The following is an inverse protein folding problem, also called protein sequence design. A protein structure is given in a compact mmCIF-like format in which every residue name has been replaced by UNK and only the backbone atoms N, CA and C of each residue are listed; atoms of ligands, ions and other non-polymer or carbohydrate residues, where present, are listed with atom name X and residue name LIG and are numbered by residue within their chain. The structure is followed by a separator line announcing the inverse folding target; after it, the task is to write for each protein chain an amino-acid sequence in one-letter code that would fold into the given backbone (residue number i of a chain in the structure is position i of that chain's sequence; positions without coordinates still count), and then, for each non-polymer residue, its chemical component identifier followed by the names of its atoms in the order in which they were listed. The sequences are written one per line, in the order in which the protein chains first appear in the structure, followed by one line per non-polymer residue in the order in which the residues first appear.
data_IF_848160562158
#
_entry.id   IF_848160562158
#
_cell.length_a   1.000
_cell.length_b   1.000
_cell.length_c   1.000
_cell.angle_alpha   90.00
_cell.angle_beta   90.00
_cell.angle_gamma   90.00
#
_symmetry.space_group_name_H-M   'P 1'
#
loop_
_entity.id
_entity.type
_entity.pdbx_description
1 polymer ?
#
# COMPACT_ATOMS: atom_id res chain seq x y z
N UNK A 1 -9.46 35.33 67.07
CA UNK A 1 -8.73 36.15 66.25
C UNK A 1 -7.07 35.89 66.47
N UNK A 2 -6.70 35.49 65.40
CA UNK A 2 -4.90 35.38 65.22
C UNK A 2 -4.65 34.04 64.09
N UNK A 3 -4.12 34.33 63.07
CA UNK A 3 -3.84 33.63 62.06
C UNK A 3 -2.45 32.85 62.14
N UNK A 4 -2.49 31.80 61.13
CA UNK A 4 -1.08 31.48 60.99
C UNK A 4 -0.88 31.25 59.37
N UNK A 5 -0.20 31.22 58.72
CA UNK A 5 -0.23 31.23 57.05
C UNK A 5 0.51 29.77 56.98
N UNK A 6 -0.20 29.17 55.99
CA UNK A 6 0.48 27.44 55.40
C UNK A 6 1.59 28.31 54.64
N UNK A 7 2.80 28.07 54.80
CA UNK A 7 3.54 28.38 53.44
C UNK A 7 3.07 27.03 52.22
N UNK A 8 2.70 27.55 51.44
CA UNK A 8 2.93 26.54 50.02
C UNK A 8 4.29 27.18 49.00
N UNK A 9 4.84 26.10 49.26
CA UNK A 9 6.18 25.67 48.65
C UNK A 9 5.89 25.03 47.03
N UNK A 10 5.94 25.99 46.27
CA UNK A 10 5.30 26.06 44.95
C UNK A 10 6.50 25.30 44.33
N UNK A 11 6.89 23.49 43.84
CA UNK A 11 7.63 23.38 42.69
C UNK A 11 7.77 23.98 41.65
N UNK A 12 8.67 24.38 40.98
CA UNK A 12 8.44 25.02 39.53
C UNK A 12 9.29 23.93 39.04
N UNK A 13 8.27 22.86 38.07
CA UNK A 13 8.75 21.43 37.14
C UNK A 13 9.31 22.21 36.01
N UNK A 14 10.44 22.96 35.63
CA UNK A 14 11.04 23.19 34.35
C UNK A 14 10.71 22.10 33.14
N UNK A 15 9.98 22.70 32.45
CA UNK A 15 9.53 22.05 31.12
C UNK A 15 10.81 21.72 29.64
N UNK A 16 11.47 20.90 29.96
CA UNK A 16 12.63 20.94 28.96
C UNK A 16 11.23 20.55 27.70
N UNK A 17 11.70 21.17 26.47
CA UNK A 17 10.71 21.39 25.09
C UNK A 17 11.25 19.92 24.69
N UNK A 18 10.22 18.59 24.26
CA UNK A 18 10.42 17.50 23.90
C UNK A 18 11.22 17.39 22.43
N UNK A 19 11.79 16.79 21.68
CA UNK A 19 12.24 16.46 20.36
C UNK A 19 10.93 16.28 19.30
N UNK A 20 10.91 17.79 18.76
CA UNK A 20 9.69 17.66 17.62
C UNK A 20 10.32 16.76 16.70
N UNK A 21 8.68 16.13 17.16
CA UNK A 21 8.03 14.97 15.70
C UNK A 21 8.14 15.65 14.30
N UNK A 22 8.71 15.08 13.48
CA UNK A 22 8.67 15.10 12.29
C UNK A 22 8.00 15.51 11.67
N UNK A 23 6.64 16.87 11.80
CA UNK A 23 5.62 16.84 10.87
C UNK A 23 5.80 17.05 9.94
N UNK A 24 5.27 16.43 8.67
CA UNK A 24 5.65 16.38 7.17
C UNK A 24 5.54 17.68 6.96
N UNK A 25 6.17 18.58 5.89
CA UNK A 25 5.85 19.70 5.54
C UNK A 25 4.66 19.71 4.58
N UNK A 26 3.39 20.29 5.07
CA UNK A 26 2.03 20.49 4.17
C UNK A 26 1.08 19.71 4.99
N UNK A 27 0.33 20.33 5.69
CA UNK A 27 -1.11 20.35 5.94
C UNK A 27 -2.06 21.42 4.96
N UNK A 28 -1.79 21.37 4.29
CA UNK A 28 -2.37 21.46 3.01
C UNK A 28 -3.36 20.33 2.66
N UNK A 29 -4.69 20.11 3.82
CA UNK A 29 -5.30 18.96 3.02
C UNK A 29 -5.60 18.55 2.66
N UNK A 30 -4.92 17.29 2.09
CA UNK A 30 -5.39 16.84 0.52
C UNK A 30 -7.02 16.72 0.55
N UNK A 31 -8.10 17.07 0.82
CA UNK A 31 -9.38 17.07 0.50
C UNK A 31 -9.66 16.02 -0.22
N UNK A 32 -10.16 14.98 -0.45
CA UNK A 32 -10.05 14.00 -1.26
C UNK A 32 -11.50 14.47 -1.82
N UNK A 33 -12.65 15.19 -1.91
CA UNK A 33 -13.61 15.43 -2.14
C UNK A 33 -12.82 16.61 -3.64
N UNK A 34 -11.80 17.03 -3.40
CA UNK A 34 -11.04 18.52 -4.40
C UNK A 34 -10.52 17.21 -5.66
N UNK A 35 -10.42 16.03 -5.73
CA UNK A 35 -9.43 15.73 -6.02
C UNK A 35 -9.58 15.16 -7.41
N UNK A 36 -9.05 16.05 -8.82
CA UNK A 36 -9.33 16.11 -10.09
C UNK A 36 -8.78 15.21 -10.35
N UNK A 37 -9.43 13.41 -10.93
CA UNK A 37 -8.83 12.73 -11.68
C UNK A 37 -9.14 12.53 -12.91
N UNK A 38 -8.38 12.79 -13.92
CA UNK A 38 -8.82 11.89 -15.29
C UNK A 38 -8.99 10.93 -15.41
N UNK A 39 -8.85 9.94 -14.01
CA UNK A 39 -9.28 8.21 -14.34
C UNK A 39 -10.41 8.35 -14.29
N UNK A 40 -11.51 7.14 -15.12
CA UNK A 40 -13.00 6.94 -14.75
C UNK A 40 -13.34 6.22 -13.49
N UNK A 41 -12.01 5.69 -13.16
CA UNK A 41 -12.68 4.54 -12.13
C UNK A 41 -11.05 5.03 -10.93
N UNK A 42 -11.49 5.07 -9.71
CA UNK A 42 -10.16 4.85 -8.27
C UNK A 42 -10.96 4.45 -7.21
N UNK A 43 -9.95 4.04 -6.49
CA UNK A 43 -10.27 3.66 -4.95
C UNK A 43 -8.29 4.32 -4.29
N UNK A 44 -8.24 4.81 -3.25
CA UNK A 44 -7.39 4.76 -2.61
C UNK A 44 -7.42 4.18 -0.66
N UNK A 45 -7.10 3.39 -0.49
CA UNK A 45 -7.05 2.81 1.14
C UNK A 45 -5.64 2.58 1.71
N UNK A 46 -6.03 3.38 3.15
CA UNK A 46 -4.97 3.57 4.31
C UNK A 46 -4.34 1.92 4.10
N UNK A 47 -3.56 1.08 4.11
CA UNK A 47 -2.90 0.04 4.42
C UNK A 47 -3.06 -0.77 5.74
N UNK A 48 -2.88 0.37 7.13
CA UNK A 48 -2.75 -0.10 8.25
C UNK A 48 -4.03 -0.15 8.52
N UNK A 49 -5.06 0.80 8.47
CA UNK A 49 -6.58 0.49 8.82
C UNK A 49 -7.06 -0.08 7.92
N UNK A 50 -6.88 -0.42 6.51
CA UNK A 50 -7.82 -0.80 5.80
C UNK A 50 -9.18 0.29 5.77
N UNK A 51 -8.83 1.30 6.27
CA UNK A 51 -9.67 2.00 5.47
C UNK A 51 -9.96 2.87 4.53
N UNK A 52 -10.50 2.94 3.58
CA UNK A 52 -11.02 3.51 2.31
C UNK A 52 -10.78 5.35 2.40
N UNK A 53 -9.65 5.91 1.50
CA UNK A 53 -9.91 7.40 2.15
C UNK A 53 -10.32 7.84 0.86
N UNK A 54 -10.56 7.90 -0.34
CA UNK A 54 -10.93 7.81 -1.64
C UNK A 54 -11.83 6.94 -2.62
N UNK A 55 -12.79 7.23 -2.99
CA UNK A 55 -13.57 6.18 -4.19
C UNK A 55 -14.32 7.07 -5.36
N UNK A 56 -13.84 6.77 -6.43
CA UNK A 56 -14.95 7.16 -7.60
C UNK A 56 -15.50 5.50 -8.29
N UNK A 57 -16.39 5.78 -8.96
CA UNK A 57 -16.92 4.59 -9.48
C UNK A 57 -16.26 3.14 -9.58
N UNK A 58 -15.87 2.91 -7.85
CA UNK A 58 -14.87 1.62 -6.98
C UNK A 58 -15.45 0.28 -7.56
N UNK A 59 -16.76 0.59 -7.46
CA UNK A 59 -17.77 -0.88 -7.35
C UNK A 59 -18.05 -1.45 -8.50
N UNK A 60 -17.62 -0.79 -9.71
CA UNK A 60 -18.17 -1.25 -10.87
C UNK A 60 -17.10 -2.45 -11.56
N UNK A 61 -17.61 -3.44 -11.54
CA UNK A 61 -17.07 -4.52 -12.55
C UNK A 61 -16.55 -3.97 -13.81
N UNK A 62 -15.18 -3.76 -14.30
CA UNK A 62 -14.55 -3.59 -15.83
C UNK A 62 -13.07 -4.30 -15.73
N UNK A 63 -13.12 -4.39 -17.01
CA UNK A 63 -11.71 -4.92 -17.25
C UNK A 63 -10.14 -4.29 -16.52
N UNK A 64 -9.77 -5.03 -15.81
CA UNK A 64 -8.68 -4.21 -14.95
C UNK A 64 -7.26 -4.70 -15.74
N UNK A 65 -6.95 -5.19 -16.76
CA UNK A 65 -5.87 -5.61 -17.18
C UNK A 65 -4.93 -5.78 -16.43
N UNK A 66 -3.44 -5.60 -16.60
CA UNK A 66 -2.47 -6.55 -16.12
C UNK A 66 -3.16 -6.89 -14.44
N UNK A 67 -3.59 -5.99 -13.86
CA UNK A 67 -3.77 -5.71 -12.14
C UNK A 67 -4.42 -7.49 -12.14
N UNK A 68 -4.71 -7.73 -13.21
CA UNK A 68 -5.10 -9.26 -12.86
C UNK A 68 -4.19 -10.13 -12.78
N UNK A 69 -2.90 -9.65 -12.68
CA UNK A 69 -1.56 -10.29 -12.09
C UNK A 69 -1.31 -10.93 -10.95
N UNK A 70 -1.66 -9.76 -10.13
CA UNK A 70 -1.61 -9.75 -8.72
C UNK A 70 -2.50 -10.70 -7.62
N UNK A 71 -3.68 -11.32 -8.28
CA UNK A 71 -4.55 -12.19 -8.07
C UNK A 71 -3.65 -13.58 -8.40
N UNK A 72 -3.15 -13.51 -9.35
CA UNK A 72 -2.33 -14.69 -9.70
C UNK A 72 -1.22 -15.04 -8.96
N UNK A 73 -0.44 -13.77 -8.49
CA UNK A 73 0.70 -13.70 -7.46
C UNK A 73 0.52 -14.24 -6.56
N UNK A 74 -0.87 -14.08 -5.98
CA UNK A 74 -1.75 -14.23 -4.17
C UNK A 74 -1.73 -15.80 -4.23
N UNK A 75 -2.68 -16.01 -5.58
CA UNK A 75 -2.88 -18.23 -5.90
C UNK A 75 -1.63 -18.31 -5.81
N UNK A 76 -0.85 -18.68 -6.58
CA UNK A 76 0.78 -19.10 -6.10
C UNK A 76 1.45 -19.08 -4.86
N UNK A 77 0.91 -17.62 -4.18
CA UNK A 77 1.86 -17.96 -2.86
C UNK A 77 0.92 -18.48 -1.89
N UNK A 78 -0.32 -18.63 -1.88
CA UNK A 78 -1.26 -19.27 -1.12
C UNK A 78 -1.02 -20.69 -1.36
N UNK A 79 -0.60 -21.21 -2.61
CA UNK A 79 -0.64 -22.80 -2.69
C UNK A 79 0.39 -23.02 -1.86
N UNK A 80 1.60 -22.99 -1.59
CA UNK A 80 2.38 -23.20 -0.64
C UNK A 80 3.56 -23.61 -1.57
N UNK A 81 3.78 -23.51 -3.13
CA UNK A 81 4.70 -23.73 -3.83
C UNK A 81 6.17 -23.47 -3.32
N UNK A 82 7.25 -24.26 -3.66
CA UNK A 82 8.34 -23.37 -3.24
C UNK A 82 9.02 -22.78 -4.43
N UNK A 83 9.23 -21.48 -3.72
CA UNK A 83 9.41 -20.25 -4.50
C UNK A 83 10.95 -20.47 -5.40
N UNK A 84 11.55 -21.45 -4.42
CA UNK A 84 13.01 -21.89 -4.99
C UNK A 84 13.25 -23.00 -6.07
N UNK A 85 12.17 -23.84 -6.35
CA UNK A 85 12.23 -24.56 -7.38
C UNK A 85 12.40 -24.07 -9.22
N UNK A 86 13.32 -24.63 -9.80
CA UNK A 86 13.97 -23.91 -11.26
C UNK A 86 12.42 -24.99 -11.98
N UNK A 87 11.49 -23.41 -12.59
CA UNK A 87 10.70 -24.05 -13.54
C UNK A 87 11.48 -24.16 -15.25
N UNK A 88 10.52 -24.65 -15.83
CA UNK A 88 11.23 -24.59 -17.16
C UNK A 88 9.82 -23.67 -18.17
N UNK A 89 10.28 -22.90 -18.98
CA UNK A 89 9.33 -22.24 -19.54
C UNK A 89 9.06 -23.21 -20.77
N UNK A 90 7.64 -23.69 -20.73
CA UNK A 90 7.07 -24.32 -21.88
C UNK A 90 6.46 -23.45 -23.18
N UNK A 91 6.26 -23.61 -23.79
CA UNK A 91 5.74 -23.11 -25.13
C UNK A 91 4.30 -22.97 -24.59
N UNK A 92 3.79 -22.27 -25.28
CA UNK A 92 2.27 -21.43 -24.21
C UNK A 92 1.19 -22.05 -25.25
N UNK A 93 0.32 -22.82 -24.46
CA UNK A 93 -0.61 -23.47 -25.36
C UNK A 93 -1.98 -22.62 -25.95
N UNK A 94 -1.76 -21.70 -25.76
CA UNK A 94 -2.69 -20.38 -26.28
C UNK A 94 -2.05 -19.14 -27.12
N UNK A 95 -2.09 -18.74 -28.17
CA UNK A 95 -1.97 -17.32 -28.67
C UNK A 95 -1.33 -16.18 -27.52
N UNK A 96 -0.29 -15.89 -27.60
CA UNK A 96 -0.48 -14.60 -26.27
C UNK A 96 -1.36 -13.26 -26.73
N UNK A 97 -2.19 -12.72 -26.08
CA UNK A 97 -2.74 -11.74 -25.94
C UNK A 97 -1.84 -10.66 -26.31
N UNK A 98 -2.96 -9.51 -26.98
CA UNK A 98 -2.40 -8.16 -27.97
C UNK A 98 -1.71 -7.47 -26.62
N UNK A 99 -0.26 -7.36 -27.01
CA UNK A 99 0.24 -6.36 -26.04
C UNK A 99 1.06 -7.27 -24.78
N UNK A 100 1.02 -8.94 -25.52
CA UNK A 100 1.45 -9.63 -23.93
C UNK A 100 2.68 -9.70 -24.34
N UNK A 101 4.16 -9.45 -24.22
CA UNK A 101 5.35 -9.03 -24.36
C UNK A 101 6.24 -10.10 -23.15
N UNK A 102 7.54 -11.17 -23.69
CA UNK A 102 7.74 -12.11 -22.33
C UNK A 102 9.38 -12.20 -23.25
N UNK A 103 10.41 -11.65 -22.12
CA UNK A 103 11.64 -11.78 -22.99
C UNK A 103 11.70 -13.20 -22.20
N UNK A 104 11.39 -14.01 -21.90
CA UNK A 104 11.62 -15.56 -21.44
C UNK A 104 11.32 -16.50 -22.68
N UNK A 105 12.67 -17.16 -23.09
CA UNK A 105 12.82 -18.26 -24.24
C UNK A 105 12.08 -19.80 -23.85
N UNK A 106 11.46 -19.95 -24.53
CA UNK A 106 11.42 -21.38 -24.57
C UNK A 106 11.86 -22.39 -24.14
N UNK A 107 11.94 -23.24 -23.16
CA UNK A 107 13.49 -24.40 -22.83
C UNK A 107 14.21 -23.68 -22.02
N UNK A 108 13.96 -22.19 -21.78
CA UNK A 108 14.75 -21.57 -20.45
C UNK A 108 14.49 -21.98 -19.49
N UNK A 109 15.12 -21.72 -17.97
CA UNK A 109 14.58 -22.00 -16.36
C UNK A 109 14.77 -20.79 -16.07
N UNK A 110 14.05 -20.36 -14.69
CA UNK A 110 14.13 -19.65 -13.90
C UNK A 110 13.46 -19.75 -12.57
N UNK A 111 13.60 -19.34 -11.47
CA UNK A 111 13.28 -19.97 -10.35
C UNK A 111 11.98 -19.32 -10.09
N UNK A 112 10.92 -20.30 -9.81
CA UNK A 112 9.45 -19.94 -9.42
C UNK A 112 9.13 -17.90 -8.89
N UNK A 113 10.38 -17.44 -7.96
CA UNK A 113 9.95 -16.15 -7.98
C UNK A 113 10.51 -15.39 -8.69
N UNK A 114 11.37 -15.61 -9.73
CA UNK A 114 11.53 -14.78 -10.43
C UNK A 114 11.15 -14.54 -11.93
N UNK A 115 9.75 -15.10 -11.85
CA UNK A 115 8.51 -15.35 -12.86
C UNK A 115 7.24 -14.13 -12.15
#
# INVERSE_FOLDING_TARGET
MIARPLLAASILLAAAPLPAEHRPAGEDSLDPAKLELASVHAVVADLESGHTVYRKNADHVIPIASITKVMTAMVVLDSGADLDEWLTIVERDEPAPNNAYTRLRTGSKARRRDL
#
